data_IF_018819178086
#
_entry.id   IF_018819178086
#
_cell.length_a   1.000
_cell.length_b   1.000
_cell.length_c   1.000
_cell.angle_alpha   90.00
_cell.angle_beta   90.00
_cell.angle_gamma   90.00
#
_symmetry.space_group_name_H-M   'P 1'
#
loop_
_entity.id
_entity.type
_entity.pdbx_description
1 polymer ?
#
# COMPACT_ATOMS: atom_id res chain seq x y z
N UNK A 1 -9.16 -33.31 19.41
CA UNK A 1 -8.19 -33.93 18.63
C UNK A 1 -8.81 -33.30 17.19
N UNK A 2 -8.47 -31.84 16.82
CA UNK A 2 -8.40 -30.82 15.85
C UNK A 2 -7.61 -30.43 14.57
N UNK A 3 -7.58 -31.49 13.77
CA UNK A 3 -7.00 -32.11 12.45
C UNK A 3 -7.08 -30.81 11.41
N UNK A 4 -6.49 -29.70 11.42
CA UNK A 4 -6.56 -28.36 10.15
C UNK A 4 -5.90 -28.88 8.96
N UNK A 5 -6.76 -29.60 8.35
CA UNK A 5 -6.34 -30.42 7.26
C UNK A 5 -5.77 -29.61 6.11
N UNK A 6 -6.28 -28.40 6.10
CA UNK A 6 -5.93 -27.18 5.24
C UNK A 6 -5.15 -26.04 5.56
N UNK A 7 -4.59 -26.00 7.15
CA UNK A 7 -3.85 -25.44 7.71
C UNK A 7 -2.44 -25.52 6.88
N UNK A 8 -1.80 -26.75 6.52
CA UNK A 8 -0.44 -26.78 6.60
C UNK A 8 -0.35 -26.67 5.12
N UNK A 9 -1.13 -26.73 4.14
CA UNK A 9 -0.26 -26.18 2.69
C UNK A 9 -0.22 -24.81 2.51
N UNK A 10 -0.67 -23.68 3.25
CA UNK A 10 -0.32 -22.67 3.62
C UNK A 10 1.22 -22.62 3.87
N UNK A 11 1.33 -23.07 5.01
CA UNK A 11 2.62 -22.74 5.35
C UNK A 11 4.09 -23.30 4.41
N UNK A 12 3.40 -24.31 4.05
CA UNK A 12 4.49 -25.02 2.55
C UNK A 12 4.48 -24.18 1.35
N UNK A 13 3.83 -23.52 1.16
CA UNK A 13 3.59 -22.74 -0.37
C UNK A 13 4.10 -20.86 0.20
N UNK A 14 4.04 -20.45 1.45
CA UNK A 14 4.02 -19.36 1.40
C UNK A 14 5.38 -18.28 0.99
N UNK A 15 6.69 -19.20 1.45
CA UNK A 15 7.69 -18.94 1.19
C UNK A 15 7.60 -18.94 -0.18
N UNK A 16 7.89 -19.58 -0.85
CA UNK A 16 7.36 -19.82 -2.38
C UNK A 16 6.76 -18.66 -3.08
N UNK A 17 5.52 -18.31 -2.79
CA UNK A 17 4.40 -17.25 -2.84
C UNK A 17 4.71 -15.81 -2.57
N UNK A 18 5.88 -15.79 -1.72
CA UNK A 18 6.26 -14.61 -0.85
C UNK A 18 7.52 -14.25 -1.98
N UNK A 19 8.34 -15.19 -2.11
CA UNK A 19 9.22 -15.37 -3.55
C UNK A 19 8.94 -14.94 -4.54
N UNK A 20 7.84 -15.04 -5.38
CA UNK A 20 7.38 -15.19 -6.72
C UNK A 20 6.93 -13.83 -6.83
N UNK A 21 6.10 -12.96 -5.53
CA UNK A 21 6.01 -11.76 -5.46
C UNK A 21 6.79 -11.07 -5.24
N UNK A 22 7.91 -10.98 -4.58
CA UNK A 22 9.26 -10.12 -4.47
C UNK A 22 9.85 -9.96 -5.37
N UNK A 23 10.01 -11.12 -6.68
CA UNK A 23 10.64 -11.13 -7.83
C UNK A 23 9.73 -10.85 -9.11
N UNK A 24 8.31 -10.34 -8.80
CA UNK A 24 7.15 -9.99 -9.73
C UNK A 24 7.28 -8.25 -10.05
N UNK A 25 7.61 -8.19 -11.39
CA UNK A 25 7.32 -6.77 -11.73
C UNK A 25 5.56 -6.12 -10.85
N UNK A 26 5.80 -4.85 -10.53
CA UNK A 26 5.14 -4.72 -10.11
C UNK A 26 4.42 -3.72 -10.96
N UNK A 27 2.74 -3.88 -11.63
CA UNK A 27 2.74 -2.83 -12.64
C UNK A 27 2.77 -1.85 -12.82
N UNK A 28 2.77 -1.05 -11.78
CA UNK A 28 2.89 1.18 -11.31
C UNK A 28 4.36 0.89 -11.67
N UNK A 29 4.99 0.18 -11.09
CA UNK A 29 6.72 0.94 -10.68
C UNK A 29 7.52 -0.05 -11.88
N UNK A 30 6.82 -0.92 -12.75
CA UNK A 30 7.72 -1.55 -13.72
C UNK A 30 8.86 -1.69 -13.01
N UNK A 31 8.85 -2.53 -11.32
CA UNK A 31 10.47 -2.96 -10.98
C UNK A 31 9.83 -3.94 -9.67
N UNK A 32 10.55 -4.95 -9.51
CA UNK A 32 10.44 -5.60 -8.76
C UNK A 32 10.93 -5.59 -7.25
N UNK A 33 10.35 -5.96 -5.98
CA UNK A 33 11.07 -5.51 -4.38
C UNK A 33 12.21 -5.81 -4.92
N UNK A 34 12.55 -6.86 -5.13
CA UNK A 34 13.75 -7.36 -4.83
C UNK A 34 15.01 -6.79 -5.33
N UNK A 35 14.63 -6.08 -6.87
CA UNK A 35 15.16 -5.54 -8.13
C UNK A 35 15.39 -3.65 -6.98
N UNK A 36 14.14 -3.63 -6.54
CA UNK A 36 14.47 -1.73 -5.78
C UNK A 36 15.37 -2.24 -4.25
N UNK A 37 15.19 -3.09 -3.30
CA UNK A 37 15.78 -3.45 -2.17
C UNK A 37 17.32 -3.76 -2.46
N UNK A 38 17.69 -4.96 -3.36
CA UNK A 38 19.20 -5.35 -3.24
C UNK A 38 19.72 -4.87 -4.90
N UNK A 39 19.14 -4.01 -5.64
CA UNK A 39 19.85 -4.19 -6.92
C UNK A 39 20.01 -5.15 -8.10
N UNK A 40 19.46 -6.13 -7.69
CA UNK A 40 18.85 -7.01 -8.26
C UNK A 40 17.51 -8.49 -7.77
N UNK A 41 17.38 -8.96 -9.35
CA UNK A 41 16.62 -10.57 -8.57
C UNK A 41 17.48 -11.61 -8.98
N UNK A 42 16.82 -12.22 -7.56
CA UNK A 42 17.82 -13.51 -7.46
C UNK A 42 16.44 -14.58 -8.63
N UNK A 43 17.64 -15.39 -9.56
CA UNK A 43 16.91 -16.59 -9.95
C UNK A 43 17.22 -17.92 -9.12
N UNK A 44 16.20 -18.99 -9.52
CA UNK A 44 15.93 -19.71 -9.14
C UNK A 44 16.93 -20.96 -9.21
N UNK A 45 18.20 -20.76 -10.04
CA UNK A 45 18.18 -21.82 -10.41
C UNK A 45 19.82 -21.21 -10.21
N UNK A 46 20.75 -22.05 -8.97
CA UNK A 46 21.88 -21.13 -8.08
C UNK A 46 23.14 -21.34 -9.40
N UNK A 47 23.25 -21.83 -10.24
CA UNK A 47 23.70 -22.24 -11.67
C UNK A 47 24.73 -20.91 -11.80
N UNK A 48 24.13 -19.58 -11.54
CA UNK A 48 25.20 -18.80 -12.40
C UNK A 48 25.19 -17.54 -11.20
N UNK A 49 25.85 -17.79 -10.94
CA UNK A 49 26.91 -16.36 -9.88
C UNK A 49 27.60 -15.96 -10.12
N UNK A 50 27.28 -15.43 -11.67
CA UNK A 50 28.60 -14.68 -12.47
C UNK A 50 28.87 -13.55 -11.46
N UNK A 51 29.88 -13.50 -11.05
CA UNK A 51 30.77 -12.92 -10.25
C UNK A 51 30.65 -11.61 -9.92
N UNK A 52 31.02 -11.62 -8.49
CA UNK A 52 31.28 -10.28 -6.97
C UNK A 52 31.35 -9.22 -7.68
N UNK A 53 30.29 -8.79 -8.02
CA UNK A 53 30.47 -7.42 -8.61
C UNK A 53 31.07 -6.61 -6.82
N UNK A 54 32.19 -5.86 -6.64
CA UNK A 54 32.46 -5.63 -5.51
C UNK A 54 31.35 -4.36 -4.87
N UNK A 55 31.15 -4.49 -3.25
CA UNK A 55 30.15 -4.21 -2.52
C UNK A 55 30.08 -2.82 -2.89
N UNK A 56 30.80 -1.88 -3.30
CA UNK A 56 30.93 -0.61 -3.08
C UNK A 56 29.80 -0.48 -4.47
N UNK A 57 30.20 -0.83 -5.83
CA UNK A 57 29.36 -0.94 -7.12
C UNK A 57 27.80 -1.51 -7.34
N UNK A 58 27.64 -2.38 -6.09
CA UNK A 58 26.60 -2.76 -5.83
C UNK A 58 25.51 -1.80 -4.74
N UNK A 59 26.16 -0.84 -3.73
CA UNK A 59 25.71 0.16 -2.97
C UNK A 59 25.05 1.30 -4.17
N UNK A 60 26.36 1.50 -5.16
CA UNK A 60 25.72 2.63 -5.69
C UNK A 60 24.72 2.68 -6.86
N UNK A 61 24.81 1.10 -7.68
CA UNK A 61 23.48 0.71 -8.08
C UNK A 61 21.98 0.56 -6.81
N UNK A 62 22.00 0.00 -6.09
CA UNK A 62 20.94 -0.05 -5.03
C UNK A 62 20.70 1.34 -4.84
N UNK A 63 21.27 2.68 -4.65
CA UNK A 63 21.09 3.84 -4.50
C UNK A 63 20.40 4.40 -5.81
N UNK A 64 21.13 4.43 -6.82
CA UNK A 64 20.26 4.76 -8.68
C UNK A 64 18.54 4.27 -8.35
N UNK A 65 19.19 3.05 -8.30
CA UNK A 65 17.53 2.31 -8.24
C UNK A 65 16.59 3.06 -7.48
N UNK A 66 16.64 3.13 -6.27
CA UNK A 66 15.91 3.69 -4.89
C UNK A 66 15.96 5.43 -5.27
N UNK A 67 16.40 5.64 -5.67
CA UNK A 67 16.70 7.41 -6.56
C UNK A 67 15.71 7.11 -7.46
N UNK A 68 15.39 6.75 -8.70
CA UNK A 68 14.54 6.27 -9.80
C UNK A 68 13.27 6.15 -9.30
N UNK A 69 13.45 5.06 -8.22
CA UNK A 69 12.26 4.69 -7.96
C UNK A 69 11.20 5.86 -7.25
N UNK A 70 11.79 6.51 -6.37
CA UNK A 70 11.38 7.56 -5.46
C UNK A 70 11.09 8.53 -6.67
N UNK A 71 11.56 9.27 -7.80
CA UNK A 71 10.96 10.19 -8.56
C UNK A 71 9.87 9.48 -8.96
N UNK A 72 9.90 8.56 -9.56
CA UNK A 72 8.50 7.58 -10.49
C UNK A 72 7.27 8.18 -9.67
N UNK A 73 7.45 7.71 -7.92
CA UNK A 73 6.29 7.49 -7.04
C UNK A 73 6.24 9.05 -7.19
N UNK A 74 6.62 9.99 -6.83
CA UNK A 74 6.36 11.18 -6.72
C UNK A 74 5.81 11.64 -8.28
N UNK A 75 6.08 11.51 -9.44
CA UNK A 75 5.46 11.84 -10.60
C UNK A 75 4.01 11.60 -10.34
N UNK A 76 3.98 9.67 -9.74
CA UNK A 76 2.40 9.32 -9.51
C UNK A 76 1.40 9.53 -8.72
N UNK A 77 2.06 10.31 -7.74
CA UNK A 77 1.72 10.50 -6.87
C UNK A 77 0.71 11.88 -7.59
N UNK A 78 1.47 12.81 -7.52
CA UNK A 78 0.96 13.85 -8.30
C UNK A 78 -0.33 13.49 -9.65
N UNK A 79 -0.22 12.92 -10.25
CA UNK A 79 -1.19 12.33 -11.16
C UNK A 79 -1.79 11.59 -10.36
N UNK A 80 -2.17 11.07 -9.77
CA UNK A 80 -3.97 10.45 -8.89
C UNK A 80 -3.71 11.62 -7.97
N UNK A 81 -3.43 12.20 -7.65
CA UNK A 81 -3.77 13.84 -7.29
C UNK A 81 -4.64 14.16 -7.71
N UNK A 82 -3.98 15.16 -9.02
CA UNK A 82 -4.45 15.45 -10.68
C UNK A 82 -6.09 14.80 -10.72
N UNK A 83 -5.89 13.47 -11.48
CA UNK A 83 -7.28 13.08 -11.29
C UNK A 83 -8.34 12.56 -10.02
N UNK A 84 -7.87 12.57 -8.86
CA UNK A 84 -9.00 12.71 -7.91
C UNK A 84 -9.52 14.15 -7.91
N UNK A 85 -8.41 15.03 -7.99
CA UNK A 85 -9.14 16.40 -8.02
C UNK A 85 -9.81 16.90 -8.90
N UNK A 86 -9.52 16.01 -10.44
CA UNK A 86 -10.85 16.28 -11.31
C UNK A 86 -12.27 15.71 -11.25
N UNK A 87 -12.20 14.74 -10.14
CA UNK A 87 -13.91 14.78 -9.89
C UNK A 87 -14.37 15.19 -8.79
N UNK A 88 -13.32 15.98 -8.06
CA UNK A 88 -13.78 16.93 -6.80
C UNK A 88 -14.42 18.32 -7.30
N UNK A 89 -15.33 18.71 -6.88
CA UNK A 89 -16.09 19.59 -7.05
C UNK A 89 -15.83 20.76 -5.82
N UNK A 90 -15.16 20.76 -5.64
CA UNK A 90 -14.71 21.54 -4.46
C UNK A 90 -15.50 21.33 -3.20
N UNK A 91 -14.76 21.46 -1.54
CA UNK A 91 -15.73 21.34 -0.68
C UNK A 91 -16.98 22.37 -0.42
N UNK A 92 -18.01 21.85 0.05
CA UNK A 92 -19.24 22.57 0.29
C UNK A 92 -18.46 24.04 1.17
N UNK A 93 -19.01 25.39 0.93
CA UNK A 93 -19.04 26.60 1.79
C UNK A 93 -20.07 25.76 3.22
N UNK A 94 -19.28 25.47 4.20
CA UNK A 94 -19.81 25.48 5.86
C UNK A 94 -20.16 27.13 6.03
N UNK A 95 -21.44 27.23 6.27
CA UNK A 95 -21.86 28.59 7.02
C UNK A 95 -22.31 28.22 8.93
N UNK A 96 -22.44 28.80 9.59
CA UNK A 96 -22.54 29.05 11.24
C UNK A 96 -23.79 29.09 10.89
N UNK A 97 -24.39 27.18 11.99
CA UNK A 97 -25.84 27.46 11.40
C UNK A 97 -26.46 26.26 10.52
N UNK A 98 -25.33 25.46 9.47
CA UNK A 98 -25.69 24.65 8.65
C UNK A 98 -25.68 23.22 8.82
N UNK A 99 -26.89 22.48 8.86
CA UNK A 99 -27.18 21.10 9.33
C UNK A 99 -26.15 20.22 8.75
N UNK A 100 -25.23 19.50 8.93
CA UNK A 100 -24.42 18.52 8.27
C UNK A 100 -24.61 16.82 8.72
N UNK A 101 -24.72 16.03 7.76
CA UNK A 101 -24.58 14.78 8.22
C UNK A 101 -23.17 14.36 8.85
N UNK A 102 -22.95 13.95 9.84
CA UNK A 102 -21.58 13.48 9.80
C UNK A 102 -21.08 11.79 10.29
N UNK A 103 -20.28 11.10 9.83
CA UNK A 103 -20.15 9.50 10.47
C UNK A 103 -20.22 9.53 11.74
N UNK A 104 -20.89 8.54 12.40
CA UNK A 104 -20.96 8.03 14.03
C UNK A 104 -19.90 7.74 14.45
N UNK A 105 -19.02 6.58 13.38
CA UNK A 105 -17.88 5.45 13.47
C UNK A 105 -16.83 6.14 14.30
N UNK A 106 -17.04 7.15 14.18
CA UNK A 106 -15.23 8.07 15.23
C UNK A 106 -16.12 8.92 16.17
N UNK A 107 -17.12 9.11 16.96
CA UNK A 107 -17.93 9.89 17.36
C UNK A 107 -17.63 9.36 18.89
N UNK A 108 -16.95 9.99 19.64
CA UNK A 108 -16.68 9.56 21.18
C UNK A 108 -18.05 10.21 22.08
N UNK A 109 -19.38 9.69 22.01
CA UNK A 109 -19.79 10.23 22.77
C UNK A 109 -20.61 9.74 24.32
N UNK A 110 -20.36 10.76 25.51
CA UNK A 110 -20.29 10.29 26.95
C UNK A 110 -21.59 9.48 26.97
N UNK A 111 -22.75 9.53 26.68
CA UNK A 111 -23.67 8.75 26.43
C UNK A 111 -24.16 7.39 25.49
N UNK A 112 -24.16 6.71 26.13
CA UNK A 112 -24.80 5.19 25.76
C UNK A 112 -25.56 5.09 24.63
N UNK A 113 -25.64 5.37 23.83
CA UNK A 113 -26.55 5.47 22.41
C UNK A 113 -26.59 4.14 21.63
N UNK A 114 -27.72 3.17 22.90
CA UNK A 114 -27.70 2.04 22.10
C UNK A 114 -28.58 2.34 21.59
N UNK A 115 -28.35 2.21 20.25
CA UNK A 115 -29.63 1.61 18.87
C UNK A 115 -30.13 2.73 18.18
N UNK A 116 -29.80 3.69 18.71
CA UNK A 116 -30.79 5.32 17.90
C UNK A 116 -29.99 5.11 16.85
N UNK A 117 -28.60 5.17 16.28
CA UNK A 117 -27.53 5.38 14.74
C UNK A 117 -27.61 4.47 13.90
N UNK A 118 -28.77 3.81 13.70
CA UNK A 118 -29.50 2.57 12.67
C UNK A 118 -28.44 2.90 11.20
N UNK A 119 -27.78 3.80 10.75
CA UNK A 119 -27.81 3.97 9.65
C UNK A 119 -25.88 4.97 9.35
N UNK A 120 -25.79 5.16 11.00
CA UNK A 120 -24.34 5.34 10.77
C UNK A 120 -23.92 6.79 10.70
N UNK A 121 -25.05 7.88 10.55
CA UNK A 121 -24.80 9.57 10.42
C UNK A 121 -25.51 10.44 11.77
N UNK A 122 -25.07 11.35 11.85
CA UNK A 122 -25.68 12.05 12.55
C UNK A 122 -25.87 13.70 12.62
N UNK A 123 -27.18 14.31 12.51
CA UNK A 123 -27.30 15.50 11.88
C UNK A 123 -26.35 16.08 12.97
N UNK A 124 -25.58 17.43 12.56
CA UNK A 124 -24.61 18.21 13.30
C UNK A 124 -24.80 20.01 12.68
N UNK A 125 -24.90 20.97 13.46
CA UNK A 125 -25.67 21.98 13.31
C UNK A 125 -23.65 22.36 13.69
N UNK A 126 -22.61 23.03 12.47
CA UNK A 126 -21.50 23.77 12.60
C UNK A 126 -21.72 25.67 12.85
#
# INVERSE_FOLDING_TARGET
MHVSYHQDYLKTWLPLVKFSYNNSDHSSTKQSPFSTEYGRDPQFDSAHITQDTPAGNLSVKIQSVQQNFKRELDAVIISFKRYADKSWEGSPVLNPGNMVWLSSRNIKSAQPTKNCLKDGWVLFQS
#
